data_IF_687292131245
#
_entry.id   IF_687292131245
#
_cell.length_a   1.000
_cell.length_b   1.000
_cell.length_c   1.000
_cell.angle_alpha   90.00
_cell.angle_beta   90.00
_cell.angle_gamma   90.00
#
_symmetry.space_group_name_H-M   'P 1'
#
loop_
_entity.id
_entity.type
_entity.pdbx_description
1 polymer ?
#
# COMPACT_ATOMS: atom_id res chain seq x y z
N UNK A 1 -68.36 -35.21 23.88
CA UNK A 1 -67.79 -34.41 23.14
C UNK A 1 -67.12 -33.79 23.36
N UNK A 2 -65.44 -33.60 23.51
CA UNK A 2 -64.41 -32.51 24.15
C UNK A 2 -64.16 -31.85 23.52
N UNK A 3 -64.25 -30.57 23.35
CA UNK A 3 -63.88 -28.97 22.78
C UNK A 3 -62.24 -29.27 22.33
N UNK A 4 -61.41 -29.28 21.40
CA UNK A 4 -60.09 -28.84 21.54
C UNK A 4 -59.94 -27.38 21.56
N UNK A 5 -59.05 -27.04 22.38
CA UNK A 5 -58.44 -26.18 22.36
C UNK A 5 -57.71 -25.11 21.44
N UNK A 6 -58.32 -24.17 20.92
CA UNK A 6 -57.33 -23.69 19.71
C UNK A 6 -56.23 -22.73 20.19
N UNK A 7 -55.14 -23.60 20.14
CA UNK A 7 -53.65 -23.22 20.19
C UNK A 7 -52.90 -21.80 19.06
N UNK A 8 -53.25 -20.86 20.30
CA UNK A 8 -53.02 -19.32 19.05
C UNK A 8 -51.70 -19.89 18.27
N UNK A 9 -51.13 -19.58 16.58
CA UNK A 9 -50.19 -19.73 16.39
C UNK A 9 -48.96 -18.57 17.12
N UNK A 10 -47.67 -19.58 17.56
CA UNK A 10 -46.53 -18.34 17.66
C UNK A 10 -46.15 -17.48 16.32
N UNK A 11 -46.75 -16.55 16.76
CA UNK A 11 -46.43 -15.18 15.72
C UNK A 11 -44.54 -15.43 15.74
N UNK A 12 -43.86 -16.03 14.72
CA UNK A 12 -42.58 -15.60 14.45
C UNK A 12 -42.03 -14.43 14.66
N UNK A 13 -41.03 -14.06 15.45
CA UNK A 13 -40.44 -12.95 15.76
C UNK A 13 -40.13 -12.46 14.28
N UNK A 14 -40.46 -11.07 14.26
CA UNK A 14 -40.50 -10.12 12.84
C UNK A 14 -39.10 -9.82 12.65
N UNK A 15 -38.43 -10.32 11.85
CA UNK A 15 -36.94 -9.62 11.08
C UNK A 15 -36.84 -8.10 11.57
N UNK A 16 -35.74 -8.53 12.10
CA UNK A 16 -35.46 -6.87 12.65
C UNK A 16 -34.75 -6.28 11.80
N UNK A 17 -35.80 -5.63 10.98
CA UNK A 17 -35.85 -4.53 9.64
C UNK A 17 -35.31 -3.35 9.94
N UNK A 18 -34.38 -2.97 11.07
CA UNK A 18 -34.49 -1.54 11.66
C UNK A 18 -32.88 -1.32 12.05
N UNK A 19 -32.24 -2.61 11.83
CA UNK A 19 -30.44 -2.44 12.23
C UNK A 19 -30.16 -1.48 11.14
N UNK A 20 -29.38 -0.36 11.11
CA UNK A 20 -28.81 0.62 10.41
C UNK A 20 -27.53 -0.41 9.66
N UNK A 21 -27.32 -0.13 8.85
CA UNK A 21 -25.79 -0.83 7.88
C UNK A 21 -24.47 -0.56 8.81
N UNK A 22 -24.81 0.57 8.88
CA UNK A 22 -23.30 1.03 10.15
C UNK A 22 -23.47 0.52 11.25
N UNK A 23 -24.59 -0.13 11.85
CA UNK A 23 -24.88 -1.18 13.70
C UNK A 23 -24.36 -2.09 13.34
N UNK A 24 -24.67 -2.68 12.12
CA UNK A 24 -25.04 -3.94 11.43
C UNK A 24 -23.21 -4.44 11.40
N UNK A 25 -22.58 -3.27 10.41
CA UNK A 25 -21.07 -3.33 10.24
C UNK A 25 -20.17 -3.25 11.07
N UNK A 26 -20.71 -2.47 12.00
CA UNK A 26 -19.88 -2.34 13.82
C UNK A 26 -19.89 -3.39 14.14
N UNK A 27 -21.31 -4.10 14.43
CA UNK A 27 -21.41 -5.28 15.13
C UNK A 27 -20.53 -6.53 14.86
N UNK A 28 -20.28 -6.74 12.95
CA UNK A 28 -19.67 -7.72 12.55
C UNK A 28 -17.72 -7.59 13.00
N UNK A 29 -17.37 -6.16 12.98
CA UNK A 29 -16.36 -5.72 12.91
C UNK A 29 -16.21 -6.15 14.59
N UNK A 30 -17.05 -5.79 15.40
CA UNK A 30 -17.14 -6.33 16.92
C UNK A 30 -16.78 -7.67 17.28
N UNK A 31 -17.51 -8.72 16.54
CA UNK A 31 -17.39 -10.02 16.07
C UNK A 31 -15.79 -10.80 15.80
N UNK A 32 -15.25 -10.17 14.99
CA UNK A 32 -13.63 -10.24 14.93
C UNK A 32 -12.87 -10.49 15.90
N UNK A 33 -12.11 -11.42 16.22
CA UNK A 33 -11.02 -11.72 16.81
C UNK A 33 -9.78 -10.38 16.92
N UNK A 34 -8.78 -10.24 17.47
CA UNK A 34 -8.11 -9.14 18.11
C UNK A 34 -6.78 -9.64 16.48
N UNK A 35 -6.71 -11.08 16.28
CA UNK A 35 -5.87 -11.52 15.17
C UNK A 35 -6.74 -11.08 13.22
N UNK A 36 -7.46 -11.00 13.28
CA UNK A 36 -8.55 -10.59 12.49
C UNK A 36 -8.52 -9.24 11.95
N UNK A 37 -8.21 -8.75 13.13
CA UNK A 37 -8.56 -7.14 12.97
C UNK A 37 -7.51 -6.45 12.71
N UNK A 38 -6.04 -6.98 13.10
CA UNK A 38 -4.63 -6.45 13.17
C UNK A 38 -4.41 -7.14 11.20
N UNK A 39 -4.85 -8.00 11.04
CA UNK A 39 -4.61 -8.40 9.67
C UNK A 39 -5.48 -7.63 8.56
N UNK A 40 -6.40 -6.94 9.43
CA UNK A 40 -6.94 -6.54 7.51
C UNK A 40 -6.46 -5.17 7.95
N UNK A 41 -5.93 -4.53 9.29
CA UNK A 41 -5.63 -3.38 9.20
C UNK A 41 -4.38 -3.00 8.59
N UNK A 42 -3.52 -4.55 8.72
CA UNK A 42 -2.01 -4.80 7.93
C UNK A 42 -2.27 -4.46 6.37
N UNK A 43 -3.50 -4.93 6.05
CA UNK A 43 -3.91 -5.26 4.52
C UNK A 43 -3.95 -4.10 3.92
N UNK A 44 -5.06 -3.16 4.32
CA UNK A 44 -5.36 -2.22 4.31
C UNK A 44 -4.30 -0.75 4.16
N UNK A 45 -3.37 -0.87 5.03
CA UNK A 45 -2.26 -0.12 5.67
C UNK A 45 -1.37 -0.05 3.91
N UNK A 46 -0.97 -1.51 3.70
CA UNK A 46 -0.23 -1.59 2.85
C UNK A 46 -0.73 -1.26 1.01
N UNK A 47 -2.36 -1.63 0.95
CA UNK A 47 -2.80 -1.29 0.20
C UNK A 47 -3.00 0.08 -0.15
N UNK A 48 -3.17 1.23 1.07
CA UNK A 48 -3.19 2.75 0.77
C UNK A 48 -1.60 3.29 0.34
N UNK A 49 -0.84 2.74 0.85
CA UNK A 49 0.80 3.16 0.85
C UNK A 49 1.26 2.63 -0.81
N UNK A 50 0.70 1.49 -1.21
CA UNK A 50 0.54 0.89 -2.67
C UNK A 50 -0.31 2.22 -3.38
N UNK A 51 -0.77 2.26 -2.96
CA UNK A 51 -1.87 3.59 -3.65
C UNK A 51 -1.31 4.54 -4.02
N UNK A 52 -1.02 5.12 -3.28
CA UNK A 52 0.26 6.73 -2.67
C UNK A 52 1.08 6.66 -3.67
N UNK A 53 1.88 5.65 -3.99
CA UNK A 53 2.96 5.47 -4.65
C UNK A 53 2.56 5.00 -5.68
N UNK A 54 1.71 4.70 -6.28
CA UNK A 54 1.57 4.71 -7.75
C UNK A 54 0.58 5.74 -8.62
N UNK A 55 -0.33 6.12 -7.56
CA UNK A 55 -1.00 7.58 -8.24
C UNK A 55 0.45 8.10 -8.45
N UNK A 56 1.30 8.92 -6.99
CA UNK A 56 2.45 9.55 -7.63
C UNK A 56 3.50 9.27 -9.16
N UNK A 57 3.45 8.25 -9.17
CA UNK A 57 4.34 7.25 -10.11
C UNK A 57 3.52 7.88 -11.54
N UNK A 58 2.10 7.23 -11.49
CA UNK A 58 1.30 7.51 -12.63
C UNK A 58 0.97 9.23 -13.20
N UNK A 59 1.07 10.28 -11.85
CA UNK A 59 1.18 11.21 -12.17
C UNK A 59 2.45 12.05 -12.40
N UNK A 60 3.48 11.29 -12.47
CA UNK A 60 4.68 12.48 -13.26
C UNK A 60 4.46 11.94 -14.43
N UNK A 61 5.82 12.99 -15.36
CA UNK A 61 5.71 13.25 -16.98
C UNK A 61 7.16 12.08 -16.77
N UNK A 62 7.21 11.53 -17.88
CA UNK A 62 8.20 10.46 -18.33
C UNK A 62 9.08 11.37 -19.06
N UNK A 63 10.66 11.43 -18.40
CA UNK A 63 11.57 12.01 -18.80
C UNK A 63 12.79 10.61 -19.39
N UNK A 64 12.40 10.54 -20.45
CA UNK A 64 13.43 9.07 -20.79
C UNK A 64 14.84 9.37 -21.26
N UNK A 65 15.42 8.94 -21.33
CA UNK A 65 17.09 9.58 -21.54
C UNK A 65 17.79 10.48 -20.89
N UNK A 66 17.05 10.63 -19.60
CA UNK A 66 17.62 11.80 -18.82
C UNK A 66 18.91 11.69 -17.67
N UNK A 67 19.71 12.93 -18.25
CA UNK A 67 20.74 12.05 -17.55
C UNK A 67 21.01 13.01 -16.25
N UNK A 68 21.67 12.23 -15.75
CA UNK A 68 22.00 13.21 -13.76
C UNK A 68 23.34 13.74 -13.63
N UNK A 69 23.30 15.06 -13.97
CA UNK A 69 24.60 16.18 -13.86
C UNK A 69 24.70 15.83 -12.33
N UNK A 70 24.60 16.04 -11.02
CA UNK A 70 24.78 16.12 -10.14
C UNK A 70 24.12 15.00 -8.74
N UNK A 71 24.10 14.61 -7.82
CA UNK A 71 24.06 13.68 -7.15
C UNK A 71 24.86 14.23 -6.05
N UNK A 72 23.89 14.69 -4.57
CA UNK A 72 24.30 15.05 -3.63
C UNK A 72 23.16 14.25 -2.55
N UNK A 73 23.94 14.14 -1.69
CA UNK A 73 23.33 12.78 -0.66
C UNK A 73 22.90 14.11 0.16
N UNK A 74 21.16 14.10 0.31
CA UNK A 74 20.84 14.95 1.37
C UNK A 74 21.13 15.00 2.75
N UNK A 75 21.29 15.84 3.91
CA UNK A 75 21.91 15.72 4.61
C UNK A 75 21.24 14.34 5.17
N UNK A 76 21.42 14.49 6.78
CA UNK A 76 21.47 12.53 7.28
C UNK A 76 20.34 12.83 7.89
N UNK A 77 18.85 12.91 7.78
CA UNK A 77 17.75 13.07 8.34
C UNK A 77 16.54 12.09 8.05
N UNK A 78 17.71 10.46 8.04
CA UNK A 78 16.09 9.72 8.34
C UNK A 78 17.12 8.45 8.92
N UNK A 79 16.73 8.04 10.04
CA UNK A 79 17.13 7.69 11.36
C UNK A 79 16.51 5.86 11.63
N UNK A 80 16.29 5.72 10.29
CA UNK A 80 14.80 4.74 10.43
C UNK A 80 15.37 3.34 9.02
N UNK A 81 16.77 4.04 8.55
CA UNK A 81 16.73 2.87 7.60
C UNK A 81 16.75 1.85 6.40
N UNK A 82 15.97 2.78 6.12
CA UNK A 82 15.10 2.03 4.61
C UNK A 82 15.20 3.06 3.08
N UNK A 83 14.97 3.96 3.30
CA UNK A 83 14.69 5.16 2.16
C UNK A 83 15.94 6.35 2.50
N UNK A 84 16.46 6.55 1.47
CA UNK A 84 17.55 7.70 1.53
C UNK A 84 17.35 8.76 0.42
N UNK A 85 17.22 9.84 0.63
CA UNK A 85 16.90 11.13 0.13
C UNK A 85 18.12 11.27 -0.72
N UNK A 86 18.45 11.56 -2.13
CA UNK A 86 19.27 12.10 -3.49
C UNK A 86 18.68 13.52 -3.68
N UNK A 87 19.49 14.55 -3.25
CA UNK A 87 19.28 16.05 -4.31
C UNK A 87 19.87 15.89 -5.88
N UNK A 88 19.18 15.36 -6.99
CA UNK A 88 19.70 15.86 -7.94
C UNK A 88 19.31 16.58 -9.06
N UNK A 89 20.30 17.04 -10.17
CA UNK A 89 20.16 17.91 -10.70
C UNK A 89 20.50 17.14 -12.54
N UNK A 90 19.09 16.91 -13.39
CA UNK A 90 18.97 16.30 -14.48
C UNK A 90 19.15 16.94 -15.49
N UNK A 91 19.15 16.93 -16.51
CA UNK A 91 19.45 17.39 -17.96
C UNK A 91 18.62 16.65 -18.87
N UNK A 92 17.28 17.00 -19.23
CA UNK A 92 16.90 16.91 -20.18
C UNK A 92 15.81 17.47 -21.49
N UNK A 93 16.42 17.07 -22.44
CA UNK A 93 16.12 17.75 -23.31
C UNK A 93 16.83 19.36 -23.68
N UNK A 94 17.69 19.84 -23.07
CA UNK A 94 18.63 20.72 -22.76
C UNK A 94 17.98 21.23 -21.79
N UNK A 95 17.17 21.15 -21.09
CA UNK A 95 16.55 22.00 -19.57
C UNK A 95 17.25 21.07 -18.79
N UNK A 96 17.85 21.74 -17.69
CA UNK A 96 18.61 21.13 -16.04
C UNK A 96 17.44 21.37 -15.39
N UNK A 97 16.72 20.61 -14.86
CA UNK A 97 16.19 20.15 -13.86
C UNK A 97 16.61 19.42 -12.37
N UNK A 98 16.07 20.71 -11.19
CA UNK A 98 16.30 20.48 -9.85
C UNK A 98 16.03 19.85 -9.09
N UNK A 99 15.97 18.94 -8.34
CA UNK A 99 15.26 18.06 -7.43
C UNK A 99 15.78 17.10 -6.22
N UNK A 100 14.54 16.14 -6.06
CA UNK A 100 15.11 15.00 -5.10
C UNK A 100 14.56 14.02 -5.85
N UNK A 101 15.14 12.97 -5.44
CA UNK A 101 15.03 11.86 -5.73
C UNK A 101 15.27 10.52 -4.16
N UNK A 102 13.73 10.31 -3.75
CA UNK A 102 13.63 9.15 -3.09
C UNK A 102 13.63 7.59 -3.30
N UNK A 103 14.79 7.23 -2.99
CA UNK A 103 15.32 5.57 -3.55
C UNK A 103 15.54 4.52 -2.02
N UNK A 104 15.36 3.33 -2.40
CA UNK A 104 15.55 2.73 -1.07
C UNK A 104 16.85 1.69 -1.14
N UNK A 105 17.53 1.58 -0.25
CA UNK A 105 18.95 1.04 -0.05
C UNK A 105 19.45 -0.32 -1.10
N UNK A 106 17.89 -0.94 -1.48
CA UNK A 106 18.06 -2.11 -2.22
C UNK A 106 18.11 -1.97 -3.95
N UNK A 107 17.63 -0.81 -4.21
CA UNK A 107 17.51 -0.45 -5.47
C UNK A 107 19.14 0.23 -6.41
N UNK A 108 19.60 0.86 -5.04
CA UNK A 108 21.15 1.26 -5.68
C UNK A 108 21.33 2.57 -5.43
N UNK A 109 22.55 3.49 -5.58
CA UNK A 109 22.00 4.74 -5.47
C UNK A 109 22.74 5.52 -6.99
N UNK A 110 21.44 6.34 -7.20
CA UNK A 110 21.66 7.10 -8.55
C UNK A 110 23.28 7.90 -8.73
N UNK A 111 23.87 6.57 -10.22
CA UNK A 111 25.40 7.53 -10.39
C UNK A 111 25.08 9.23 -11.45
N UNK A 112 25.89 10.11 -10.98
CA UNK A 112 26.63 11.17 -11.67
C UNK A 112 26.84 11.07 -13.64
N UNK A 113 26.31 11.49 -14.05
CA UNK A 113 26.39 10.90 -15.42
C UNK A 113 25.70 9.79 -15.74
N UNK A 114 24.83 8.95 -15.47
CA UNK A 114 23.70 8.31 -15.30
C UNK A 114 22.78 8.70 -16.43
N UNK A 115 22.92 7.70 -17.48
CA UNK A 115 21.70 8.17 -18.26
C UNK A 115 20.12 7.03 -17.87
N UNK A 116 19.12 7.74 -17.41
CA UNK A 116 17.65 6.56 -16.92
C UNK A 116 16.76 7.03 -17.67
N UNK A 117 15.79 6.27 -17.71
CA UNK A 117 14.30 6.60 -18.42
C UNK A 117 13.97 7.11 -16.49
N UNK A 118 13.39 8.17 -16.22
CA UNK A 118 13.14 9.04 -15.06
C UNK A 118 11.47 9.00 -15.38
N UNK A 119 10.99 9.67 -13.93
CA UNK A 119 10.00 10.46 -13.94
C UNK A 119 10.24 11.80 -13.26
N UNK A 120 9.24 12.92 -13.48
CA UNK A 120 9.17 13.91 -12.77
C UNK A 120 7.92 14.37 -12.48
N UNK A 121 7.65 14.67 -11.19
CA UNK A 121 6.51 15.17 -10.41
C UNK A 121 6.49 16.80 -9.97
N UNK A 122 6.48 17.61 -10.62
CA UNK A 122 6.67 19.11 -9.84
C UNK A 122 6.03 19.23 -8.41
N UNK A 123 7.09 19.30 -7.18
CA UNK A 123 6.84 20.14 -6.28
C UNK A 123 6.15 21.09 -5.89
N UNK A 124 7.05 22.64 -6.20
CA UNK A 124 7.12 23.85 -6.11
C UNK A 124 8.00 24.36 -6.66
N UNK A 125 7.54 25.44 -7.36
CA UNK A 125 8.65 26.05 -8.16
C UNK A 125 9.58 25.41 -9.38
N UNK A 126 10.64 25.60 -9.18
CA UNK A 126 11.42 24.76 -9.85
C UNK A 126 11.83 23.59 -9.43
N UNK A 127 11.62 23.04 -8.27
CA UNK A 127 12.28 21.60 -7.65
C UNK A 127 10.79 20.69 -7.57
N UNK A 128 11.55 19.34 -8.65
CA UNK A 128 11.08 18.38 -9.27
C UNK A 128 11.07 16.87 -7.85
N UNK A 129 9.98 16.40 -7.88
CA UNK A 129 10.68 14.34 -7.51
C UNK A 129 10.53 14.07 -8.34
N UNK A 130 12.09 13.23 -8.60
CA UNK A 130 11.97 12.10 -9.57
C UNK A 130 11.94 10.40 -8.91
N UNK A 131 11.34 10.24 -9.80
CA UNK A 131 11.20 8.09 -9.71
C UNK A 131 12.12 7.61 -10.90
N UNK A 132 12.25 6.35 -10.56
CA UNK A 132 12.21 5.56 -11.45
C UNK A 132 11.65 5.41 -12.72
N UNK A 133 11.89 5.56 -13.84
CA UNK A 133 11.13 5.10 -15.19
C UNK A 133 10.44 3.94 -15.14
N UNK A 134 11.34 3.04 -15.03
CA UNK A 134 11.29 1.41 -15.27
C UNK A 134 9.66 1.50 -13.84
N UNK A 135 8.53 1.17 -13.82
CA UNK A 135 7.69 1.01 -12.55
C UNK A 135 8.26 -0.09 -11.54
N UNK A 136 9.02 -1.33 -12.44
CA UNK A 136 9.45 -2.53 -11.95
C UNK A 136 10.45 -2.14 -10.76
N UNK A 137 11.45 -1.01 -10.89
CA UNK A 137 12.50 -0.61 -10.03
C UNK A 137 12.36 -0.07 -8.53
N UNK A 138 10.39 0.57 -8.81
CA UNK A 138 10.48 0.92 -7.44
C UNK A 138 9.66 0.02 -6.99
N UNK A 139 8.66 -0.74 -7.31
CA UNK A 139 7.83 -1.51 -6.90
C UNK A 139 7.68 -2.84 -6.78
N UNK A 140 9.14 -3.39 -7.36
CA UNK A 140 9.74 -4.78 -7.03
C UNK A 140 9.43 -4.71 -5.63
N UNK A 141 9.90 -3.97 -4.71
CA UNK A 141 9.62 -4.25 -3.01
C UNK A 141 8.37 -4.42 -2.83
N UNK A 142 7.45 -3.99 -3.15
CA UNK A 142 6.03 -3.88 -3.04
C UNK A 142 5.86 -5.59 -3.14
N UNK A 143 5.75 -5.92 -4.80
CA UNK A 143 5.64 -7.34 -5.27
C UNK A 143 6.37 -8.39 -3.89
N UNK A 144 7.55 -7.86 -3.81
CA UNK A 144 8.25 -8.74 -2.55
C UNK A 144 7.14 -8.78 -1.15
N UNK A 145 7.07 -7.64 -0.36
CA UNK A 145 6.57 -7.66 0.53
C UNK A 145 5.11 -8.21 0.37
N UNK A 146 4.41 -8.11 -0.67
CA UNK A 146 2.86 -8.80 -0.77
C UNK A 146 3.05 -10.50 -1.03
N UNK A 147 4.58 -10.72 -1.93
CA UNK A 147 4.20 -12.09 -2.01
C UNK A 147 4.68 -12.54 -0.28
N UNK A 148 5.43 -11.99 0.57
CA UNK A 148 5.61 -12.35 2.12
C UNK A 148 4.74 -12.04 2.75
N UNK A 149 3.97 -11.39 2.99
CA UNK A 149 2.08 -11.29 3.69
C UNK A 149 1.10 -12.02 3.27
N UNK A 150 1.64 -12.28 1.36
CA UNK A 150 0.50 -13.63 0.89
C UNK A 150 0.67 -15.15 1.33
N UNK A 151 2.50 -15.38 1.43
CA UNK A 151 2.70 -16.38 1.77
C UNK A 151 2.53 -16.66 3.17
N UNK A 152 2.80 -15.54 4.25
CA UNK A 152 2.83 -15.67 5.57
C UNK A 152 0.90 -16.03 5.74
N UNK A 153 -0.13 -15.49 5.20
CA UNK A 153 -1.37 -15.57 5.55
C UNK A 153 -1.56 -16.86 5.06
N UNK A 154 -1.17 -17.39 3.54
CA UNK A 154 -1.98 -19.06 3.15
C UNK A 154 -1.07 -19.81 4.41
N UNK A 155 0.23 -20.01 5.13
CA UNK A 155 0.67 -20.55 5.77
C UNK A 155 -0.37 -20.50 7.14
N UNK A 156 -0.39 -19.30 7.39
CA UNK A 156 -1.58 -18.71 8.50
C UNK A 156 -2.75 -19.46 8.39
N UNK A 157 -3.38 -19.20 7.10
CA UNK A 157 -4.65 -20.20 6.55
C UNK A 157 -5.02 -21.66 6.95
N UNK A 158 -3.51 -21.97 6.47
CA UNK A 158 -3.02 -23.84 6.52
C UNK A 158 -2.89 -24.01 7.87
N UNK A 159 -2.96 -23.43 8.83
CA UNK A 159 -2.26 -23.49 10.07
C UNK A 159 -3.56 -23.76 10.93
N UNK A 160 -4.36 -22.98 10.47
CA UNK A 160 -5.25 -22.25 11.36
C UNK A 160 -6.78 -23.50 10.98
N UNK A 161 -6.77 -23.65 9.32
CA UNK A 161 -7.54 -24.66 9.51
C UNK A 161 -7.68 -26.41 9.99
N UNK A 162 -5.95 -26.92 9.84
CA UNK A 162 -5.50 -27.88 10.83
C UNK A 162 -6.07 -27.69 11.87
N UNK A 163 -5.96 -26.81 13.03
CA UNK A 163 -6.34 -26.76 14.34
C UNK A 163 -7.37 -26.81 14.70
N UNK A 164 -8.59 -26.50 13.67
CA UNK A 164 -9.61 -26.59 13.96
C UNK A 164 -10.37 -28.18 13.18
N UNK A 165 -9.93 -28.62 12.70
CA UNK A 165 -10.15 -29.91 12.27
C UNK A 165 -9.41 -31.17 13.08
N UNK A 166 -8.67 -30.74 14.44
CA UNK A 166 -8.12 -31.51 15.30
C UNK A 166 -8.94 -31.39 16.39
N UNK A 167 -9.81 -30.20 16.86
CA UNK A 167 -10.73 -30.09 17.88
C UNK A 167 -12.02 -30.92 17.74
#
# INVERSE_FOLDING_TARGET
>A
MAKSPYRKPHEAPAPDARRSPWKRLGDHLRSWSLKKRITVVLVLACAFLFTVHLVGWLSADPLPGARILEVERAAPGYRDGTMRRFDLKVLHRGVILQGHMDTYWFVGRPGKDQILDLRATRKTGDHYRFYHGPWTTEFRSWFVILAVVGLAWVIWFFLDRRRRLRR
#
